data_IF_680787064455
#
_entry.id   IF_680787064455
#
_cell.length_a   1.000
_cell.length_b   1.000
_cell.length_c   1.000
_cell.angle_alpha   90.00
_cell.angle_beta   90.00
_cell.angle_gamma   90.00
#
_symmetry.space_group_name_H-M   'P 1'
#
loop_
_entity.id
_entity.type
_entity.pdbx_description
1 polymer ?
#
# COMPACT_ATOMS: atom_id res chain seq x y z
N UNK A 1 -31.81 -20.91 -74.70
CA UNK A 1 -30.96 -20.86 -73.43
C UNK A 1 -29.95 -20.02 -73.63
N UNK A 2 -29.86 -19.15 -72.24
CA UNK A 2 -28.97 -17.26 -72.80
C UNK A 2 -27.42 -18.23 -72.39
N UNK A 3 -26.16 -18.53 -73.08
CA UNK A 3 -25.16 -18.82 -72.67
C UNK A 3 -24.16 -17.52 -72.16
N UNK A 4 -24.74 -16.54 -72.24
CA UNK A 4 -23.96 -15.07 -72.06
C UNK A 4 -24.21 -14.92 -70.30
N UNK A 5 -25.15 -15.14 -69.71
CA UNK A 5 -25.90 -15.05 -68.45
C UNK A 5 -24.99 -15.74 -67.34
N UNK A 6 -24.28 -16.76 -67.24
CA UNK A 6 -23.58 -16.85 -67.04
C UNK A 6 -22.26 -16.76 -66.22
N UNK A 7 -21.55 -16.40 -67.05
CA UNK A 7 -20.26 -15.50 -66.62
C UNK A 7 -20.76 -14.46 -65.95
N UNK A 8 -21.59 -13.62 -66.66
CA UNK A 8 -22.25 -12.11 -66.04
C UNK A 8 -22.24 -12.55 -63.90
N UNK A 9 -23.14 -13.73 -64.16
CA UNK A 9 -23.60 -14.00 -62.25
C UNK A 9 -23.02 -14.26 -62.04
N UNK A 10 -21.80 -15.13 -62.55
CA UNK A 10 -20.65 -15.91 -61.94
C UNK A 10 -19.22 -14.63 -61.07
N UNK A 11 -19.81 -13.74 -61.78
CA UNK A 11 -18.90 -12.49 -61.74
C UNK A 11 -19.49 -11.13 -60.80
N UNK A 12 -20.94 -11.37 -60.52
CA UNK A 12 -21.69 -10.59 -59.47
C UNK A 12 -21.84 -11.12 -58.29
N UNK A 13 -21.60 -12.82 -58.43
CA UNK A 13 -21.38 -13.20 -57.48
C UNK A 13 -19.80 -13.28 -56.52
N UNK A 14 -19.11 -13.11 -57.16
CA UNK A 14 -17.60 -13.27 -56.59
C UNK A 14 -17.34 -11.49 -55.73
N UNK A 15 -18.37 -10.12 -56.64
CA UNK A 15 -18.53 -9.22 -56.21
C UNK A 15 -18.80 -9.24 -55.26
N UNK A 16 -20.10 -10.02 -54.78
CA UNK A 16 -21.17 -9.94 -53.80
C UNK A 16 -19.99 -10.32 -52.33
N UNK A 17 -19.11 -11.35 -53.11
CA UNK A 17 -18.27 -12.12 -51.85
C UNK A 17 -16.93 -11.17 -51.06
N UNK A 18 -16.42 -10.53 -52.05
CA UNK A 18 -15.45 -9.95 -52.06
C UNK A 18 -16.01 -8.72 -50.90
N UNK A 19 -17.33 -8.02 -51.20
CA UNK A 19 -17.58 -7.18 -50.60
C UNK A 19 -18.21 -7.60 -49.29
N UNK A 20 -18.48 -8.59 -49.15
CA UNK A 20 -18.30 -9.36 -48.13
C UNK A 20 -17.18 -9.40 -46.62
N UNK A 21 -16.70 -10.36 -47.67
CA UNK A 21 -15.51 -10.06 -46.99
C UNK A 21 -14.84 -8.73 -46.80
N UNK A 22 -14.50 -7.89 -47.25
CA UNK A 22 -14.04 -6.83 -46.97
C UNK A 22 -14.68 -6.07 -45.42
N UNK A 23 -15.75 -6.09 -45.86
CA UNK A 23 -17.04 -5.67 -44.51
C UNK A 23 -16.42 -6.30 -43.24
N UNK A 24 -16.81 -7.98 -43.25
CA UNK A 24 -16.26 -9.02 -41.87
C UNK A 24 -15.19 -8.30 -41.83
N UNK A 25 -13.79 -7.76 -42.78
CA UNK A 25 -12.39 -7.50 -42.11
C UNK A 25 -12.38 -6.46 -41.20
N UNK A 26 -12.98 -5.32 -42.23
CA UNK A 26 -13.05 -3.83 -41.19
C UNK A 26 -13.88 -4.13 -39.99
N UNK A 27 -14.94 -5.46 -39.62
CA UNK A 27 -15.56 -5.06 -38.24
C UNK A 27 -14.18 -5.95 -37.56
N UNK A 28 -13.78 -6.64 -37.88
CA UNK A 28 -12.81 -7.58 -36.91
C UNK A 28 -12.12 -6.68 -36.53
N UNK A 29 -11.39 -5.67 -37.51
CA UNK A 29 -9.91 -4.24 -37.02
C UNK A 29 -10.97 -3.58 -36.31
N UNK A 30 -12.30 -3.07 -36.23
CA UNK A 30 -12.65 -2.62 -35.22
C UNK A 30 -12.99 -3.39 -34.02
N UNK A 31 -13.41 -4.23 -33.69
CA UNK A 31 -13.34 -5.35 -32.64
C UNK A 31 -11.73 -5.09 -31.93
N UNK A 32 -10.81 -5.41 -32.79
CA UNK A 32 -9.45 -5.42 -32.20
C UNK A 32 -9.34 -4.18 -31.62
N UNK A 33 -9.62 -2.75 -31.91
CA UNK A 33 -9.32 -1.47 -31.71
C UNK A 33 -9.73 -1.40 -30.44
N UNK A 34 -10.71 -1.86 -30.32
CA UNK A 34 -12.00 -1.66 -29.21
C UNK A 34 -11.71 -3.08 -28.21
N UNK A 35 -11.37 -3.88 -28.09
CA UNK A 35 -10.52 -4.98 -27.24
C UNK A 35 -9.73 -4.66 -27.24
N UNK A 36 -8.42 -3.98 -27.85
CA UNK A 36 -6.90 -4.09 -27.59
C UNK A 36 -6.54 -2.94 -27.38
N UNK A 37 -7.21 -2.09 -27.71
CA UNK A 37 -6.92 -0.68 -27.32
C UNK A 37 -6.55 0.04 -25.89
N UNK A 38 -7.79 0.18 -25.30
CA UNK A 38 -7.27 0.55 -23.60
C UNK A 38 -6.92 -0.87 -22.91
N UNK A 39 -6.76 -1.57 -23.18
CA UNK A 39 -6.18 -3.16 -22.26
C UNK A 39 -4.99 -3.55 -22.65
N UNK A 40 -4.48 -3.36 -23.95
CA UNK A 40 -2.75 -3.82 -24.84
C UNK A 40 -2.01 -2.82 -24.12
N UNK A 41 -2.67 -1.50 -24.17
CA UNK A 41 -1.76 0.13 -23.42
C UNK A 41 -1.50 -0.62 -21.79
N UNK A 42 -2.53 -0.44 -21.06
CA UNK A 42 -2.44 -0.89 -19.86
C UNK A 42 -1.18 -2.49 -19.49
N UNK A 43 -1.83 -3.11 -20.31
CA UNK A 43 -0.82 -4.44 -20.20
C UNK A 43 0.86 -4.18 -20.20
N UNK A 44 1.02 -3.25 -21.37
CA UNK A 44 1.70 -2.80 -22.16
C UNK A 44 3.35 -2.07 -21.09
N UNK A 45 1.96 -1.07 -20.14
CA UNK A 45 2.93 -0.51 -19.16
C UNK A 45 3.29 -1.27 -18.18
N UNK A 46 2.22 -2.05 -17.72
CA UNK A 46 2.18 -2.91 -16.80
C UNK A 46 3.63 -4.07 -16.64
N UNK A 47 3.58 -4.76 -18.39
CA UNK A 47 5.00 -5.20 -18.56
C UNK A 47 6.08 -4.78 -18.32
N UNK A 48 6.31 -3.41 -18.63
CA UNK A 48 7.34 -2.25 -18.81
C UNK A 48 7.98 -1.89 -17.24
N UNK A 49 6.79 -1.60 -16.39
CA UNK A 49 7.38 -1.69 -14.73
C UNK A 49 7.34 -3.02 -14.63
N UNK A 50 7.15 -3.79 -14.68
CA UNK A 50 7.47 -4.94 -14.25
C UNK A 50 8.80 -5.21 -14.84
N UNK A 51 9.18 -5.79 -15.80
CA UNK A 51 10.48 -5.41 -16.54
C UNK A 51 11.77 -4.64 -15.61
N UNK A 52 11.23 -3.41 -15.40
CA UNK A 52 11.95 -2.05 -14.69
C UNK A 52 12.45 -2.45 -12.85
N UNK A 53 11.37 -3.26 -12.48
CA UNK A 53 11.47 -3.68 -11.07
C UNK A 53 12.07 -5.12 -11.28
N UNK A 54 11.92 -5.79 -12.43
CA UNK A 54 12.79 -7.21 -12.29
C UNK A 54 14.57 -6.96 -12.58
N UNK A 55 14.62 -5.58 -13.75
CA UNK A 55 16.22 -5.14 -13.45
C UNK A 55 16.63 -4.87 -12.10
N UNK A 56 15.92 -3.81 -11.51
CA UNK A 56 16.53 -3.19 -10.06
C UNK A 56 16.46 -4.75 -8.99
N UNK A 57 15.70 -5.32 -9.01
CA UNK A 57 15.81 -6.35 -7.90
C UNK A 57 17.32 -7.39 -8.32
N UNK A 58 17.24 -7.37 -9.67
CA UNK A 58 18.56 -8.34 -10.23
C UNK A 58 19.75 -7.53 -9.82
N UNK A 59 19.78 -6.24 -9.58
CA UNK A 59 20.97 -5.29 -9.49
C UNK A 59 21.57 -5.29 -7.97
N UNK A 60 20.14 -5.08 -7.38
CA UNK A 60 20.59 -5.56 -5.93
C UNK A 60 20.38 -7.37 -5.13
N UNK A 61 20.47 -7.84 -6.20
CA UNK A 61 21.10 -9.10 -5.60
C UNK A 61 22.37 -9.28 -6.02
N UNK A 62 22.80 -8.98 -7.42
CA UNK A 62 24.22 -8.49 -7.63
C UNK A 62 24.88 -7.98 -6.65
N UNK A 63 24.42 -7.09 -6.20
CA UNK A 63 24.87 -5.91 -5.05
C UNK A 63 25.35 -6.65 -3.59
N UNK A 64 23.77 -7.43 -3.64
CA UNK A 64 24.28 -8.26 -2.45
C UNK A 64 24.93 -9.54 -2.06
N UNK A 65 25.24 -10.19 -3.52
CA UNK A 65 26.18 -11.08 -3.60
C UNK A 65 27.53 -10.05 -3.42
N UNK A 66 27.52 -9.10 -4.06
CA UNK A 66 29.10 -8.90 -4.00
C UNK A 66 29.53 -8.04 -2.31
N UNK A 67 28.31 -7.69 -2.20
CA UNK A 67 28.43 -7.52 -0.62
C UNK A 67 28.76 -8.53 0.44
N UNK A 68 28.22 -9.63 0.07
CA UNK A 68 28.25 -10.57 0.99
C UNK A 68 29.46 -11.50 0.83
N UNK A 69 30.22 -11.42 -0.37
CA UNK A 69 31.73 -11.66 -1.14
C UNK A 69 32.53 -11.20 -0.33
N UNK A 70 32.47 -9.65 0.43
CA UNK A 70 33.20 -8.71 1.25
C UNK A 70 33.08 -8.81 2.46
N UNK A 71 32.13 -9.45 2.84
CA UNK A 71 31.98 -9.52 4.17
C UNK A 71 32.97 -11.08 4.86
N UNK A 72 33.28 -10.66 6.04
CA UNK A 72 33.90 -11.76 6.59
C UNK A 72 33.03 -12.45 7.59
N UNK A 73 33.10 -13.72 7.08
CA UNK A 73 32.37 -14.67 8.42
C UNK A 73 32.97 -14.66 9.27
N UNK A 74 32.36 -13.91 10.76
CA UNK A 74 32.87 -14.22 11.82
C UNK A 74 32.43 -14.83 12.87
N UNK A 75 32.97 -15.74 13.76
CA UNK A 75 32.48 -17.02 14.38
C UNK A 75 31.30 -16.48 15.30
N UNK A 76 30.70 -17.11 15.49
CA UNK A 76 29.67 -17.00 16.71
C UNK A 76 30.63 -16.49 18.22
N UNK A 77 30.03 -15.43 19.08
CA UNK A 77 30.32 -14.81 20.02
C UNK A 77 29.82 -15.06 20.67
N UNK A 78 29.51 -15.59 21.84
CA UNK A 78 28.34 -15.36 22.70
C UNK A 78 28.81 -14.11 23.52
N UNK A 79 28.44 -12.92 23.42
CA UNK A 79 28.32 -11.71 24.53
C UNK A 79 27.72 -12.18 25.66
N UNK A 80 28.64 -12.17 26.90
CA UNK A 80 28.21 -12.06 28.08
C UNK A 80 26.90 -10.81 28.21
N UNK A 81 25.52 -11.59 28.26
CA UNK A 81 24.86 -10.30 28.78
C UNK A 81 24.77 -9.68 29.63
N UNK A 82 25.34 -8.26 29.38
CA UNK A 82 25.40 -6.93 30.56
C UNK A 82 24.22 -6.87 31.06
N UNK A 83 24.44 -7.23 32.69
CA UNK A 83 23.41 -6.75 33.41
C UNK A 83 23.32 -5.48 34.12
N UNK A 84 22.72 -4.50 33.69
CA UNK A 84 22.42 -3.04 34.12
C UNK A 84 22.53 -3.24 35.73
N UNK A 85 23.56 -2.33 35.95
CA UNK A 85 23.44 -2.39 37.71
C UNK A 85 22.63 -1.50 38.22
N UNK A 86 22.03 -2.42 39.39
CA UNK A 86 20.77 -1.60 39.70
C UNK A 86 21.34 -0.43 40.50
N UNK A 87 19.99 0.48 40.66
CA UNK A 87 20.19 2.28 40.35
C UNK A 87 20.35 1.98 42.18
N UNK A 88 21.42 3.03 42.68
CA UNK A 88 21.58 3.24 44.02
C UNK A 88 20.53 3.22 44.40
N UNK A 89 20.47 2.84 45.53
CA UNK A 89 19.18 3.34 46.56
C UNK A 89 18.85 4.66 46.85
N UNK A 90 20.21 5.61 47.21
CA UNK A 90 19.91 6.79 47.97
C UNK A 90 20.32 8.13 46.79
N UNK A 91 19.66 7.65 45.73
CA UNK A 91 19.06 8.53 44.57
C UNK A 91 17.82 9.17 44.40
N UNK A 92 17.90 10.73 45.05
CA UNK A 92 15.95 10.98 44.29
C UNK A 92 15.23 10.82 43.51
N UNK A 93 14.43 9.99 43.33
CA UNK A 93 13.85 9.74 41.97
C UNK A 93 12.43 10.21 41.92
N UNK A 94 12.65 10.90 40.36
CA UNK A 94 11.26 11.64 40.37
C UNK A 94 10.04 10.83 39.06
N UNK A 95 8.90 10.43 39.65
CA UNK A 95 8.03 9.70 39.26
C UNK A 95 7.14 10.84 38.13
N UNK A 96 7.63 10.48 36.73
CA UNK A 96 7.08 10.83 35.92
C UNK A 96 5.67 9.78 35.40
N UNK A 97 4.83 10.18 35.22
CA UNK A 97 3.35 9.78 34.41
C UNK A 97 3.72 10.04 33.30
N UNK A 98 3.62 9.18 32.60
CA UNK A 98 3.07 9.48 30.60
C UNK A 98 1.84 9.04 30.49
N UNK A 99 0.62 9.87 29.85
CA UNK A 99 0.09 9.56 29.54
C UNK A 99 0.13 8.99 28.35
N UNK A 100 -1.11 8.25 28.13
CA UNK A 100 -1.07 7.24 27.37
C UNK A 100 -1.43 8.07 25.34
N UNK A 101 -0.65 7.50 24.65
CA UNK A 101 -0.76 8.28 23.43
C UNK A 101 -2.64 7.90 22.91
N UNK A 102 -2.99 8.98 22.80
CA UNK A 102 -4.43 9.32 22.67
C UNK A 102 -5.13 8.60 21.82
N UNK A 103 -6.47 8.01 22.22
CA UNK A 103 -7.44 7.10 21.17
C UNK A 103 -7.07 7.23 19.32
N UNK A 104 -5.98 6.20 18.70
CA UNK A 104 -6.13 6.65 17.25
C UNK A 104 -7.24 5.81 16.74
N UNK A 105 -8.65 6.88 16.37
CA UNK A 105 -9.56 6.26 15.61
C UNK A 105 -9.27 5.50 14.42
N UNK A 106 -9.60 4.37 14.35
CA UNK A 106 -9.21 3.50 12.84
C UNK A 106 -9.85 4.06 11.66
N UNK A 107 -8.75 5.13 11.37
CA UNK A 107 -8.85 5.96 9.98
C UNK A 107 -10.28 6.28 9.48
N UNK A 108 -10.75 7.35 10.00
CA UNK A 108 -12.22 7.43 9.67
C UNK A 108 -12.02 8.28 8.18
N UNK A 109 -12.33 7.44 6.97
CA UNK A 109 -12.03 8.17 5.68
C UNK A 109 -13.69 8.25 5.41
N UNK A 110 -13.71 9.66 5.99
CA UNK A 110 -14.42 10.91 4.74
C UNK A 110 -14.31 11.96 5.91
N UNK A 111 -14.38 12.72 5.14
CA UNK A 111 -14.43 14.96 5.33
C UNK A 111 -15.62 14.84 5.76
N UNK A 112 -15.58 16.17 6.21
CA UNK A 112 -16.51 17.04 6.65
C UNK A 112 -16.95 17.87 8.16
N UNK A 113 -16.82 18.82 8.26
CA UNK A 113 -17.01 20.15 8.99
C UNK A 113 -16.91 19.95 10.76
N UNK A 114 -16.81 21.12 11.40
CA UNK A 114 -16.05 21.10 12.45
C UNK A 114 -16.91 21.29 13.88
N UNK A 115 -16.67 21.15 14.95
CA UNK A 115 -17.10 22.25 15.83
C UNK A 115 -16.32 22.43 16.81
N UNK A 116 -16.76 23.69 17.47
CA UNK A 116 -16.19 24.80 18.44
C UNK A 116 -15.66 23.65 19.77
N UNK A 117 -14.00 24.06 19.63
CA UNK A 117 -13.86 23.89 21.14
C UNK A 117 -14.58 24.61 22.46
N UNK A 118 -14.86 23.76 22.89
CA UNK A 118 -15.66 24.19 24.53
C UNK A 118 -15.01 23.42 25.09
N UNK A 119 -13.34 23.73 26.01
CA UNK A 119 -13.03 23.56 27.16
C UNK A 119 -13.74 23.73 28.16
N UNK A 120 -14.49 22.23 28.90
CA UNK A 120 -15.01 22.05 29.42
C UNK A 120 -13.74 21.19 30.87
N UNK A 121 -13.23 21.95 31.58
CA UNK A 121 -12.80 21.45 33.21
C UNK A 121 -13.76 20.12 33.93
N UNK A 122 -13.36 19.05 33.56
CA UNK A 122 -13.96 17.78 34.54
C UNK A 122 -14.03 16.43 33.44
N UNK A 123 -13.07 16.43 33.06
CA UNK A 123 -12.55 14.82 32.06
C UNK A 123 -11.74 14.20 32.90
N UNK A 124 -11.83 13.48 34.11
CA UNK A 124 -10.62 12.62 34.21
C UNK A 124 -11.67 11.73 34.63
N UNK A 125 -11.09 10.18 33.57
CA UNK A 125 -10.99 9.23 33.51
C UNK A 125 -12.03 8.18 32.62
N UNK A 126 -13.03 8.96 31.83
CA UNK A 126 -14.12 8.00 30.86
C UNK A 126 -13.76 8.22 29.83
N UNK A 127 -12.96 7.12 28.97
CA UNK A 127 -12.97 6.70 27.24
C UNK A 127 -14.03 7.05 26.65
N UNK A 128 -13.65 8.10 25.75
CA UNK A 128 -15.30 8.75 24.94
C UNK A 128 -15.70 7.67 24.92
N UNK A 129 -17.30 7.41 24.75
CA UNK A 129 -17.86 6.47 23.85
C UNK A 129 -18.18 6.50 22.51
N UNK A 130 -17.57 7.74 21.66
CA UNK A 130 -17.90 8.24 20.77
C UNK A 130 -16.41 8.72 19.90
N UNK A 131 -15.88 8.91 18.92
CA UNK A 131 -15.10 9.65 18.29
C UNK A 131 -15.53 10.58 18.03
N UNK A 132 -14.71 11.87 18.78
CA UNK A 132 -14.48 13.91 18.70
C UNK A 132 -14.54 13.52 17.01
N UNK A 133 -14.07 13.07 16.35
CA UNK A 133 -13.83 13.47 15.22
C UNK A 133 -15.18 13.21 14.04
N UNK A 134 -15.51 12.05 14.58
CA UNK A 134 -17.35 11.28 13.19
C UNK A 134 -18.40 10.92 14.05
N UNK A 135 -17.89 11.07 15.53
CA UNK A 135 -19.41 10.91 16.53
C UNK A 135 -19.52 9.01 16.70
N UNK A 136 -18.83 8.55 15.83
CA UNK A 136 -18.89 7.06 15.33
C UNK A 136 -18.53 6.10 17.07
N UNK A 137 -19.24 5.29 17.31
CA UNK A 137 -18.83 4.14 18.64
C UNK A 137 -18.17 3.73 18.17
N UNK A 138 -17.41 2.98 16.87
CA UNK A 138 -16.14 2.16 16.78
C UNK A 138 -14.86 2.68 16.69
N UNK A 139 -14.78 2.94 18.48
CA UNK A 139 -13.42 3.12 18.69
C UNK A 139 -12.36 1.67 19.28
N UNK A 140 -11.56 1.64 18.85
CA UNK A 140 -10.32 0.81 18.88
C UNK A 140 -10.09 0.66 20.73
N UNK A 141 -9.88 -0.16 21.29
CA UNK A 141 -8.86 -0.15 22.73
C UNK A 141 -7.78 0.35 22.76
N UNK A 142 -7.19 0.83 22.94
CA UNK A 142 -5.87 1.05 23.26
C UNK A 142 -5.49 -0.20 24.17
N UNK A 143 -4.18 -0.96 24.37
CA UNK A 143 -4.06 -1.58 25.91
C UNK A 143 -4.29 -1.04 27.33
N UNK A 144 -4.69 -1.64 27.88
CA UNK A 144 -4.22 -1.01 29.47
C UNK A 144 -3.82 -0.40 29.86
N UNK A 145 -3.68 0.60 30.77
CA UNK A 145 -2.55 1.87 30.83
C UNK A 145 -1.18 0.93 31.56
N UNK A 146 -0.02 1.12 30.75
CA UNK A 146 1.33 0.42 31.58
C UNK A 146 1.69 1.64 32.35
N UNK A 147 0.99 1.57 33.78
CA UNK A 147 1.79 2.46 34.51
C UNK A 147 3.21 1.69 34.93
N UNK A 148 4.28 2.28 34.01
CA UNK A 148 5.93 1.64 34.04
C UNK A 148 6.42 3.09 34.86
N UNK A 149 6.71 3.11 36.01
CA UNK A 149 7.15 3.89 36.42
C UNK A 149 8.49 3.76 36.74
N UNK A 150 8.81 5.13 35.28
CA UNK A 150 10.66 5.20 34.78
C UNK A 150 10.25 5.90 35.68
N UNK A 151 12.00 5.50 36.50
CA UNK A 151 12.79 5.88 37.50
C UNK A 151 14.12 7.10 36.67
N UNK A 152 13.80 8.08 36.81
CA UNK A 152 14.28 8.88 36.42
C UNK A 152 15.81 9.72 37.43
N UNK A 153 16.85 9.78 36.62
CA UNK A 153 17.51 11.07 38.03
C UNK A 153 17.61 12.62 37.07
N UNK A 154 17.38 13.41 37.91
CA UNK A 154 17.08 15.05 37.13
C UNK A 154 18.74 15.27 36.40
N UNK A 155 18.39 15.73 35.63
CA UNK A 155 19.80 16.37 34.85
C UNK A 155 19.98 17.78 35.25
N UNK A 156 20.86 18.20 36.25
CA UNK A 156 21.48 18.90 36.53
C UNK A 156 22.21 19.79 35.28
N UNK A 157 21.82 20.85 34.62
CA UNK A 157 22.48 21.69 34.21
C UNK A 157 23.62 22.37 34.90
#
# INVERSE_FOLDING_TARGET
>A
MRPWLKPASAKAKLSDTEALIAHLQLRIEKLKRELHGSRSERTARLIEQLKDLVMSATEDELAARAAAAKTQTVCAFTRKRSVRKAWPDDIERERVVIDPPGPRGKQCGSASIGLSRSSHPDCRSIPPTTCACCGGARLSKLGEDVTRTLEAIPRRF
#
